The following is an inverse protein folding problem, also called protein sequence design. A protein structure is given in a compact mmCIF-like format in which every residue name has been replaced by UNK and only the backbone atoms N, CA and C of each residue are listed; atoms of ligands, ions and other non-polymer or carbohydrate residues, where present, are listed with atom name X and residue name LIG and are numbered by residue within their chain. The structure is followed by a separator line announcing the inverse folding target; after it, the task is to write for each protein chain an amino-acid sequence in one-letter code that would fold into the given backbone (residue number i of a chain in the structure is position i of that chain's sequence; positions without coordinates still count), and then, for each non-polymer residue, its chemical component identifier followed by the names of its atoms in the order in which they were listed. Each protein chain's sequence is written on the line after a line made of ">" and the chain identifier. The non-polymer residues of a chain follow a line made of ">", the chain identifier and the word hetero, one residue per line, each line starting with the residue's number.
data_IF_089336886895
#
_entry.id   IF_089336886895
#
_cell.length_a   1.000
_cell.length_b   1.000
_cell.length_c   1.000
_cell.angle_alpha   90.00
_cell.angle_beta   90.00
_cell.angle_gamma   90.00
#
_symmetry.space_group_name_H-M   'P 1'
#
loop_
_entity.id
_entity.type
_entity.pdbx_description
1 polymer ?
#
# COMPACT_ATOMS: atom_id res chain seq x y z
N UNK A 1 1.03 38.07 24.67
CA UNK A 1 0.84 36.58 24.40
C UNK A 1 2.23 36.39 24.00
N UNK A 2 2.11 34.80 24.61
CA UNK A 2 3.56 34.26 24.53
C UNK A 2 3.58 33.73 23.18
N UNK A 3 4.24 34.18 22.90
CA UNK A 3 4.98 33.48 21.35
C UNK A 3 4.97 31.79 21.40
N UNK A 4 3.91 31.16 20.73
CA UNK A 4 3.99 29.58 20.99
C UNK A 4 4.98 29.55 19.71
N UNK A 5 6.04 28.76 19.96
CA UNK A 5 7.29 27.66 19.09
C UNK A 5 6.40 26.60 19.40
N UNK A 6 5.84 26.11 17.84
CA UNK A 6 5.27 25.11 17.44
C UNK A 6 6.78 24.14 17.38
N UNK A 7 6.73 23.62 17.69
CA UNK A 7 8.32 22.31 17.52
C UNK A 7 7.78 21.37 16.61
N UNK A 8 8.23 21.35 14.98
CA UNK A 8 8.21 20.71 14.69
C UNK A 8 9.38 19.95 14.73
N UNK A 9 9.88 18.54 15.19
CA UNK A 9 10.70 17.82 15.98
C UNK A 9 11.42 18.12 14.20
N UNK A 10 12.36 18.04 13.94
CA UNK A 10 13.12 18.34 12.57
C UNK A 10 12.99 19.54 11.72
N UNK A 11 14.35 19.46 10.80
CA UNK A 11 13.90 20.65 9.68
C UNK A 11 13.39 19.76 8.18
N UNK A 12 12.16 20.19 8.42
CA UNK A 12 11.50 19.23 6.94
C UNK A 12 11.92 20.35 5.70
N UNK A 13 12.02 21.63 5.96
CA UNK A 13 12.27 22.05 4.95
C UNK A 13 13.43 21.94 4.45
N UNK A 14 14.57 21.31 5.40
CA UNK A 14 15.84 21.00 4.35
C UNK A 14 15.76 19.68 3.92
N UNK A 15 14.22 18.85 3.89
CA UNK A 15 14.24 18.40 3.30
C UNK A 15 13.07 18.40 1.43
N UNK A 16 12.49 19.46 1.87
CA UNK A 16 11.87 20.10 0.62
C UNK A 16 12.89 20.41 -0.74
N UNK A 17 13.03 19.55 -1.53
CA UNK A 17 13.21 20.18 -2.64
C UNK A 17 12.37 20.76 -3.56
N UNK A 18 13.37 22.27 -4.21
CA UNK A 18 12.16 22.90 -4.99
C UNK A 18 12.26 22.07 -6.71
N UNK A 19 11.06 21.66 -6.52
CA UNK A 19 10.64 21.24 -7.57
C UNK A 19 10.91 22.23 -8.77
N UNK A 20 12.03 22.14 -9.94
CA UNK A 20 11.80 23.00 -10.71
C UNK A 20 10.78 22.70 -11.90
N UNK A 21 10.08 22.63 -11.56
CA UNK A 21 8.76 22.55 -13.15
C UNK A 21 9.29 24.05 -13.99
N UNK A 22 9.71 23.09 -15.30
CA UNK A 22 10.07 23.66 -16.38
C UNK A 22 8.71 24.28 -16.81
N UNK A 23 8.48 25.54 -16.43
CA UNK A 23 7.36 26.21 -17.26
C UNK A 23 7.67 26.26 -18.72
N UNK A 24 7.67 25.48 -19.81
CA UNK A 24 7.86 25.80 -21.28
C UNK A 24 6.45 25.37 -21.79
N UNK A 25 5.97 26.68 -21.96
CA UNK A 25 4.88 26.71 -22.73
C UNK A 25 5.00 26.66 -24.50
N UNK A 26 5.43 25.48 -24.37
CA UNK A 26 5.82 25.40 -26.35
C UNK A 26 5.69 24.21 -26.61
N UNK A 27 5.72 23.50 -27.87
CA UNK A 27 4.74 22.42 -28.15
C UNK A 27 5.89 21.02 -27.66
N UNK A 28 5.22 20.38 -26.82
CA UNK A 28 6.11 19.28 -26.29
C UNK A 28 6.58 18.35 -27.54
N UNK A 29 7.45 18.43 -27.39
CA UNK A 29 8.38 17.46 -28.69
C UNK A 29 8.20 15.86 -27.98
N UNK A 30 7.53 14.94 -29.11
CA UNK A 30 7.91 13.88 -28.94
C UNK A 30 9.40 13.09 -28.66
N UNK A 31 9.56 12.49 -28.15
CA UNK A 31 10.89 11.71 -27.85
C UNK A 31 11.24 10.86 -29.60
N UNK A 32 9.93 9.81 -29.89
CA UNK A 32 9.85 9.29 -30.80
C UNK A 32 9.00 9.86 -32.10
N UNK A 33 9.21 9.82 -32.95
CA UNK A 33 8.24 9.56 -34.25
C UNK A 33 7.36 8.45 -34.30
N UNK A 34 6.01 8.11 -34.72
CA UNK A 34 5.12 7.12 -34.86
C UNK A 34 6.13 5.70 -35.28
N UNK A 35 7.11 6.14 -36.78
CA UNK A 35 7.72 4.98 -37.09
C UNK A 35 8.39 4.10 -36.13
N UNK A 36 9.11 5.06 -35.29
CA UNK A 36 10.14 4.48 -34.62
C UNK A 36 9.54 3.84 -33.28
N UNK A 37 8.05 4.35 -32.70
CA UNK A 37 7.43 3.63 -31.65
C UNK A 37 6.82 2.32 -31.96
N UNK A 38 6.12 2.41 -33.54
CA UNK A 38 5.64 0.91 -34.06
C UNK A 38 6.80 0.00 -34.29
N UNK A 39 7.97 0.66 -34.87
CA UNK A 39 9.32 -0.59 -35.06
C UNK A 39 9.88 -0.80 -33.81
N UNK A 40 9.71 -0.30 -32.69
CA UNK A 40 10.55 -0.78 -31.27
C UNK A 40 9.13 -1.62 -30.44
N UNK A 41 8.09 -1.26 -30.55
CA UNK A 41 6.93 -1.92 -29.95
C UNK A 41 6.23 -2.94 -30.62
N UNK A 42 6.36 -3.16 -31.79
CA UNK A 42 5.79 -4.34 -32.53
C UNK A 42 6.10 -6.04 -32.33
N UNK A 43 7.49 -5.60 -32.33
CA UNK A 43 8.24 -7.15 -31.80
C UNK A 43 8.09 -6.78 -29.78
N UNK A 44 8.07 -6.15 -29.39
CA UNK A 44 7.61 -6.53 -27.79
C UNK A 44 6.43 -7.16 -27.36
N UNK A 45 5.43 -5.92 -28.22
CA UNK A 45 4.37 -6.24 -27.93
C UNK A 45 3.75 -8.08 -28.34
N UNK A 46 4.25 -8.46 -29.54
CA UNK A 46 4.11 -9.79 -30.38
C UNK A 46 5.11 -10.78 -29.62
N UNK A 47 5.60 -10.31 -28.75
CA UNK A 47 6.58 -11.34 -28.19
C UNK A 47 5.64 -11.52 -26.44
N UNK A 48 5.16 -10.36 -25.93
CA UNK A 48 4.19 -10.44 -24.85
C UNK A 48 2.95 -11.22 -25.58
N UNK A 49 2.30 -10.86 -25.95
CA UNK A 49 0.49 -11.49 -26.68
C UNK A 49 1.34 -13.21 -26.64
N UNK A 50 2.08 -13.61 -27.38
CA UNK A 50 2.81 -14.35 -27.84
C UNK A 50 2.71 -15.33 -25.85
N UNK A 51 3.40 -15.41 -25.57
CA UNK A 51 3.66 -15.60 -23.96
C UNK A 51 2.03 -15.87 -23.06
N UNK A 52 1.24 -14.42 -22.92
CA UNK A 52 -0.07 -14.64 -22.76
C UNK A 52 -0.83 -15.35 -23.61
N UNK A 53 -0.71 -15.96 -24.96
CA UNK A 53 -1.02 -16.92 -25.64
C UNK A 53 -1.10 -18.42 -24.45
N UNK A 54 0.10 -18.43 -24.56
CA UNK A 54 0.87 -19.94 -23.87
C UNK A 54 0.18 -20.30 -23.13
N UNK A 55 -0.35 -19.33 -21.84
CA UNK A 55 -0.51 -19.44 -20.47
C UNK A 55 -1.47 -20.23 -20.69
N UNK A 56 -1.83 -21.03 -19.33
CA UNK A 56 -2.86 -22.36 -19.27
C UNK A 56 -4.57 -21.58 -18.80
N UNK A 57 -5.64 -22.23 -18.98
CA UNK A 57 -6.64 -21.52 -19.12
C UNK A 57 -7.03 -21.58 -17.20
N UNK A 58 -6.48 -21.95 -16.98
CA UNK A 58 -6.35 -22.23 -14.95
C UNK A 58 -5.90 -21.13 -14.52
N UNK A 59 -5.29 -20.30 -14.98
CA UNK A 59 -4.77 -18.91 -14.42
C UNK A 59 -5.04 -18.05 -15.12
N UNK A 60 -5.81 -17.88 -16.59
CA UNK A 60 -6.77 -16.79 -16.98
C UNK A 60 -8.28 -16.86 -16.96
N UNK A 61 -8.93 -16.31 -15.57
CA UNK A 61 -10.30 -16.81 -15.48
C UNK A 61 -10.76 -15.51 -16.79
N UNK A 62 -12.10 -16.10 -16.76
CA UNK A 62 -12.49 -15.97 -18.11
C UNK A 62 -12.28 -15.67 -19.30
N UNK A 63 -10.79 -16.17 -19.49
CA UNK A 63 -10.03 -16.11 -20.92
C UNK A 63 -9.36 -14.73 -20.77
N UNK A 64 -9.05 -14.48 -19.32
CA UNK A 64 -8.46 -12.74 -19.30
C UNK A 64 -6.60 -12.71 -18.82
N UNK A 65 -6.08 -11.96 -18.77
CA UNK A 65 -4.80 -12.31 -18.84
C UNK A 65 -4.55 -10.47 -18.39
N UNK A 66 -3.28 -10.39 -17.86
CA UNK A 66 -2.68 -8.79 -17.59
C UNK A 66 -1.52 -8.47 -18.28
N UNK A 67 -0.88 -7.67 -19.18
CA UNK A 67 -0.06 -6.95 -19.32
C UNK A 67 0.61 -5.88 -18.88
N UNK A 68 2.20 -5.52 -18.88
CA UNK A 68 2.85 -4.10 -18.30
C UNK A 68 2.86 -3.45 -19.56
N UNK A 69 2.11 -2.05 -19.47
CA UNK A 69 2.31 -0.96 -20.26
C UNK A 69 3.03 0.43 -19.54
N UNK A 70 4.52 0.21 -19.90
CA UNK A 70 5.42 1.35 -19.33
C UNK A 70 4.85 2.40 -20.10
N UNK A 71 5.09 3.81 -19.61
CA UNK A 71 4.65 5.06 -20.09
C UNK A 71 6.43 5.76 -20.18
N UNK A 72 6.51 6.36 -21.37
CA UNK A 72 7.75 7.15 -21.77
C UNK A 72 7.52 8.54 -20.32
N UNK A 73 8.99 8.43 -19.96
CA UNK A 73 9.40 9.62 -18.80
C UNK A 73 8.17 10.78 -19.14
N UNK A 74 8.34 11.30 -20.24
CA UNK A 74 8.25 12.32 -20.44
C UNK A 74 6.77 12.74 -20.91
N UNK A 75 5.96 11.40 -20.17
CA UNK A 75 4.70 11.34 -20.18
C UNK A 75 3.72 10.98 -19.36
N UNK A 76 4.28 11.69 -17.69
CA UNK A 76 3.20 11.09 -16.66
C UNK A 76 2.07 11.96 -16.26
N UNK A 77 1.87 12.86 -16.83
CA UNK A 77 0.20 13.83 -16.67
C UNK A 77 -0.86 12.73 -17.16
N UNK A 78 -1.64 12.58 -16.26
CA UNK A 78 -3.17 11.83 -16.70
C UNK A 78 -3.46 12.17 -18.40
N UNK A 79 -3.35 13.55 -18.65
CA UNK A 79 -3.34 13.72 -20.20
C UNK A 79 -2.78 12.49 -21.06
N UNK A 80 -1.49 12.31 -20.48
CA UNK A 80 -0.81 11.28 -21.95
C UNK A 80 -1.36 9.72 -21.60
N UNK A 81 -2.16 9.56 -20.84
CA UNK A 81 -2.90 7.65 -20.56
C UNK A 81 -3.54 7.72 -22.06
N UNK A 82 -2.61 6.06 -22.46
CA UNK A 82 -3.00 5.55 -23.88
C UNK A 82 -4.49 5.18 -23.95
N UNK A 83 -5.69 6.31 -23.79
CA UNK A 83 -7.26 5.95 -23.83
C UNK A 83 -7.36 5.38 -25.45
N UNK A 84 -7.19 5.83 -26.26
CA UNK A 84 -7.71 5.32 -27.62
C UNK A 84 -6.81 4.21 -27.98
N UNK A 85 -5.79 3.60 -27.46
CA UNK A 85 -4.97 2.64 -28.03
C UNK A 85 -5.94 1.41 -27.12
N UNK A 86 -6.01 1.77 -25.44
CA UNK A 86 -6.76 0.98 -24.76
C UNK A 86 -8.13 0.63 -25.02
N UNK A 87 -8.99 1.58 -25.84
CA UNK A 87 -10.36 1.62 -25.67
C UNK A 87 -10.56 0.77 -27.23
N UNK A 88 -9.85 0.99 -28.31
CA UNK A 88 -9.69 0.62 -29.52
C UNK A 88 -9.37 -1.08 -29.48
N UNK A 89 -8.87 -1.88 -28.81
CA UNK A 89 -8.82 -3.21 -28.31
C UNK A 89 -9.18 -3.75 -27.35
N UNK A 90 -10.28 -2.72 -26.55
CA UNK A 90 -10.58 -3.25 -25.32
C UNK A 90 -10.13 -4.00 -24.52
N UNK A 91 -8.92 -2.78 -24.04
CA UNK A 91 -8.05 -3.31 -23.08
C UNK A 91 -8.81 -1.67 -21.88
N UNK A 92 -8.20 -2.84 -20.52
CA UNK A 92 -8.72 -2.21 -19.61
C UNK A 92 -7.81 -1.90 -18.43
N UNK A 93 -7.37 -0.70 -17.81
CA UNK A 93 -6.33 -0.61 -16.93
C UNK A 93 -7.02 -1.38 -15.08
N UNK A 94 -6.25 -1.92 -14.84
CA UNK A 94 -6.49 -2.55 -13.43
C UNK A 94 -5.53 -2.03 -12.33
N UNK A 95 -3.95 -0.94 -12.99
CA UNK A 95 -3.89 -0.47 -11.70
C UNK A 95 -2.34 -0.07 -12.53
N UNK A 96 -1.66 0.38 -11.73
CA UNK A 96 -0.11 1.07 -12.08
C UNK A 96 0.60 0.97 -10.66
N UNK A 97 2.13 1.10 -11.67
CA UNK A 97 2.84 1.62 -10.38
C UNK A 97 4.03 2.15 -11.11
N UNK A 98 4.75 2.89 -10.21
CA UNK A 98 6.38 3.49 -10.46
C UNK A 98 6.58 2.59 -10.88
N UNK A 99 7.71 3.04 -12.29
CA UNK A 99 8.39 2.21 -12.34
C UNK A 99 10.00 3.05 -12.94
N UNK A 100 11.00 2.77 -12.48
CA UNK A 100 12.24 3.30 -13.20
C UNK A 100 13.08 2.94 -14.05
N UNK A 101 13.57 3.48 -14.94
CA UNK A 101 14.20 2.86 -16.58
C UNK A 101 15.13 3.53 -16.83
N UNK A 102 16.06 3.29 -17.69
CA UNK A 102 16.70 4.39 -18.43
C UNK A 102 16.22 3.97 -20.26
N UNK A 103 15.33 5.26 -20.25
CA UNK A 103 14.61 5.54 -21.73
C UNK A 103 15.66 5.31 -22.61
N UNK A 104 15.29 5.10 -23.93
CA UNK A 104 16.27 4.66 -24.80
C UNK A 104 16.69 6.25 -25.66
N UNK A 105 15.39 7.11 -25.64
CA UNK A 105 15.79 8.39 -26.74
C UNK A 105 14.98 9.81 -25.67
N UNK A 106 15.57 10.64 -25.79
CA UNK A 106 14.86 11.79 -25.01
C UNK A 106 14.97 13.28 -25.95
N UNK A 107 13.66 13.64 -26.19
CA UNK A 107 13.13 14.49 -26.87
C UNK A 107 14.25 15.64 -27.56
N UNK A 108 14.74 16.41 -26.97
CA UNK A 108 15.81 17.56 -26.54
C UNK A 108 17.30 17.75 -26.38
N UNK A 109 17.38 16.27 -25.30
CA UNK A 109 18.74 16.39 -24.72
C UNK A 109 19.05 14.11 -24.86
N UNK A 110 20.14 14.21 -23.93
CA UNK A 110 20.76 13.22 -23.99
C UNK A 110 19.77 12.56 -22.93
N UNK A 111 19.22 11.22 -22.87
CA UNK A 111 18.52 10.73 -22.04
C UNK A 111 19.30 10.36 -20.83
N UNK A 112 18.15 10.82 -19.66
CA UNK A 112 19.05 10.42 -18.35
C UNK A 112 19.80 9.54 -18.14
N UNK A 113 20.39 8.91 -17.39
CA UNK A 113 20.65 7.26 -16.79
C UNK A 113 19.79 6.84 -16.00
N UNK A 114 18.92 7.45 -15.84
CA UNK A 114 17.70 6.99 -14.82
C UNK A 114 16.25 7.91 -14.65
N UNK A 115 15.24 7.45 -15.04
CA UNK A 115 13.74 8.20 -15.04
C UNK A 115 12.81 7.15 -14.06
N UNK A 116 11.88 7.88 -13.02
CA UNK A 116 10.61 7.19 -13.07
C UNK A 116 9.74 7.71 -13.43
N UNK A 117 8.79 6.78 -14.33
CA UNK A 117 7.38 6.24 -14.87
C UNK A 117 6.57 5.72 -13.99
N UNK A 118 5.43 5.63 -15.24
CA UNK A 118 3.91 5.01 -14.81
C UNK A 118 4.42 3.46 -15.78
N UNK A 119 3.81 2.60 -14.62
CA UNK A 119 3.89 1.59 -15.41
C UNK A 119 2.46 0.50 -15.52
N UNK A 120 1.35 0.62 -16.13
CA UNK A 120 0.28 0.43 -16.15
C UNK A 120 -0.21 -1.35 -16.12
N UNK A 121 -0.72 -1.41 -15.35
CA UNK A 121 -1.32 -3.24 -15.33
C UNK A 121 -2.71 -2.91 -16.66
N UNK A 122 -2.83 -3.64 -17.37
CA UNK A 122 -3.94 -3.61 -18.26
C UNK A 122 -4.45 -5.20 -18.90
N UNK A 123 -5.39 -5.35 -18.03
CA UNK A 123 -6.59 -6.44 -18.36
C UNK A 123 -7.13 -6.59 -19.46
N UNK A 124 -7.31 -7.58 -20.22
CA UNK A 124 -7.69 -7.96 -21.49
C UNK A 124 -8.05 -9.41 -21.88
N UNK A 125 -9.25 -10.04 -22.80
CA UNK A 125 -9.05 -11.74 -22.75
C UNK A 125 -7.60 -11.84 -23.98
N UNK A 126 -7.35 -12.91 -24.74
CA UNK A 126 -6.21 -13.55 -24.46
C UNK A 126 -6.61 -13.12 -26.19
N UNK A 127 -7.86 -12.69 -26.59
CA UNK A 127 -8.18 -12.72 -28.28
C UNK A 127 -7.81 -11.10 -28.59
N UNK A 128 -8.30 -10.31 -27.54
CA UNK A 128 -8.39 -8.69 -27.73
C UNK A 128 -6.45 -8.53 -27.87
N UNK A 129 -5.28 -8.96 -27.10
CA UNK A 129 -4.27 -8.79 -26.90
C UNK A 129 -3.79 -9.19 -28.76
N UNK A 130 -4.48 -10.92 -28.99
CA UNK A 130 -4.21 -11.47 -30.13
C UNK A 130 -4.33 -10.13 -31.35
N UNK A 131 -5.39 -9.39 -31.26
CA UNK A 131 -5.94 -8.32 -32.16
C UNK A 131 -5.08 -7.44 -32.37
N UNK A 132 -4.45 -6.72 -31.09
CA UNK A 132 -3.31 -5.39 -30.95
C UNK A 132 -2.16 -6.15 -31.65
N UNK A 133 -1.80 -7.20 -31.38
CA UNK A 133 -0.40 -7.45 -32.00
C UNK A 133 -0.84 -8.11 -33.24
N UNK A 134 -1.53 -8.52 -33.99
CA UNK A 134 -2.21 -8.85 -35.78
C UNK A 134 -2.41 -7.32 -36.00
N UNK A 135 -2.58 -6.37 -35.45
CA UNK A 135 -2.83 -5.05 -35.94
C UNK A 135 -1.78 -3.79 -36.06
N UNK A 136 -0.88 -4.13 -35.29
CA UNK A 136 0.24 -3.13 -34.59
C UNK A 136 1.22 -2.59 -35.94
N UNK A 137 1.18 -3.52 -37.12
CA UNK A 137 1.88 -3.05 -38.00
C UNK A 137 1.26 -2.57 -39.08
N UNK A 138 -0.02 -2.97 -39.31
CA UNK A 138 -1.27 -2.16 -39.98
C UNK A 138 -2.00 -0.48 -39.55
N UNK A 139 -1.43 -0.58 -37.81
CA UNK A 139 -2.29 0.96 -37.77
C UNK A 139 -1.19 2.04 -38.86
N UNK A 140 -1.47 3.11 -38.76
CA UNK A 140 -1.62 4.31 -39.72
C UNK A 140 -1.18 5.39 -38.60
N UNK A 141 -0.42 6.13 -39.21
CA UNK A 141 0.07 7.52 -38.48
C UNK A 141 -0.85 8.50 -37.72
N UNK A 142 -1.84 8.97 -39.02
CA UNK A 142 -3.04 9.18 -38.84
C UNK A 142 -4.11 8.84 -38.05
N UNK A 143 -4.09 7.36 -37.37
CA UNK A 143 -4.82 7.02 -36.72
C UNK A 143 -5.12 7.19 -35.39
N UNK A 144 -6.05 7.50 -34.12
CA UNK A 144 -5.88 8.17 -32.90
C UNK A 144 -4.98 7.43 -32.15
N UNK A 145 -4.88 6.11 -32.32
CA UNK A 145 -4.21 5.07 -31.30
C UNK A 145 -2.45 5.37 -31.77
N UNK A 146 -2.25 6.05 -32.94
CA UNK A 146 -0.75 6.26 -33.30
C UNK A 146 -0.14 7.27 -32.26
N UNK A 147 -1.03 8.27 -31.81
CA UNK A 147 -0.66 8.89 -30.45
C UNK A 147 -0.14 8.60 -29.81
N UNK A 148 -0.75 7.17 -29.11
CA UNK A 148 -0.61 6.47 -27.98
C UNK A 148 0.84 5.99 -28.17
N UNK A 149 0.69 5.10 -29.17
CA UNK A 149 1.65 4.16 -29.15
C UNK A 149 2.91 4.96 -28.87
N UNK A 150 3.26 6.43 -29.62
CA UNK A 150 4.45 7.29 -29.25
C UNK A 150 4.85 7.86 -27.68
N UNK A 151 3.41 7.59 -26.82
CA UNK A 151 3.86 8.05 -25.28
C UNK A 151 4.59 6.51 -24.52
N UNK A 152 4.63 5.34 -25.36
CA UNK A 152 4.58 4.00 -24.09
C UNK A 152 6.33 3.71 -25.06
N UNK A 153 6.93 3.24 -23.50
CA UNK A 153 8.43 2.87 -23.48
C UNK A 153 8.27 1.49 -23.43
N UNK A 154 7.50 0.76 -23.15
CA UNK A 154 7.43 -0.71 -23.13
C UNK A 154 6.66 -1.09 -22.91
N UNK A 155 6.44 -2.27 -23.43
CA UNK A 155 5.26 -4.00 -23.48
C UNK A 155 5.76 -5.16 -23.16
N UNK A 156 5.50 -5.40 -22.32
CA UNK A 156 6.07 -6.99 -21.78
C UNK A 156 4.75 -7.57 -20.68
N UNK A 157 5.24 -8.80 -20.42
CA UNK A 157 4.43 -9.37 -19.52
C UNK A 157 5.21 -9.12 -17.93
N UNK A 158 4.68 -9.93 -16.94
CA UNK A 158 5.26 -9.70 -15.71
C UNK A 158 5.40 -11.18 -15.10
N UNK A 159 6.43 -11.52 -15.08
CA UNK A 159 6.97 -12.93 -15.13
C UNK A 159 7.18 -13.11 -13.45
N UNK A 160 6.64 -14.28 -13.07
CA UNK A 160 6.62 -15.09 -11.89
C UNK A 160 7.81 -14.47 -10.85
N UNK A 161 8.93 -14.32 -11.08
CA UNK A 161 9.69 -14.14 -10.11
C UNK A 161 9.29 -12.17 -9.75
N UNK A 162 9.10 -11.66 -10.41
CA UNK A 162 8.91 -10.24 -10.07
C UNK A 162 7.87 -10.01 -9.00
N UNK A 163 7.01 -11.13 -9.46
CA UNK A 163 5.16 -11.52 -8.08
C UNK A 163 5.59 -11.81 -7.07
N UNK A 164 6.53 -13.11 -6.81
CA UNK A 164 6.92 -13.52 -5.47
C UNK A 164 8.10 -12.49 -4.60
N UNK A 165 8.37 -12.35 -3.70
CA UNK A 165 9.26 -12.02 -3.16
C UNK A 165 9.82 -12.79 -2.47
N UNK A 166 10.97 -12.45 -1.96
CA UNK A 166 11.82 -13.55 -1.22
C UNK A 166 11.48 -13.53 -0.31
N UNK A 167 11.05 -14.96 0.44
CA UNK A 167 11.26 -15.50 1.74
C UNK A 167 11.86 -14.91 2.83
N UNK A 168 11.44 -14.58 3.97
CA UNK A 168 12.07 -13.63 5.14
C UNK A 168 12.63 -14.87 6.37
N UNK A 169 12.13 -15.98 6.08
CA UNK A 169 11.56 -17.07 7.03
C UNK A 169 11.99 -18.11 6.18
N UNK A 170 12.40 -19.52 7.25
CA UNK A 170 12.19 -20.58 7.01
C UNK A 170 11.34 -21.35 6.78
N UNK A 171 10.18 -21.36 6.88
CA UNK A 171 9.07 -21.74 7.56
C UNK A 171 8.46 -22.52 5.99
N UNK A 172 8.14 -24.18 6.37
CA UNK A 172 8.01 -24.79 5.02
C UNK A 172 6.46 -24.11 4.17
N UNK A 173 5.55 -23.89 4.94
CA UNK A 173 4.24 -22.96 4.67
C UNK A 173 3.67 -22.11 5.51
N UNK A 174 4.50 -20.96 4.69
CA UNK A 174 4.66 -19.52 5.42
C UNK A 174 3.38 -19.17 4.57
N UNK A 175 2.40 -17.68 5.90
CA UNK A 175 1.46 -17.52 5.09
C UNK A 175 1.90 -16.01 4.60
N UNK A 176 1.22 -16.06 3.28
CA UNK A 176 1.80 -15.30 2.52
C UNK A 176 0.43 -13.82 2.27
N UNK A 177 0.54 -13.22 1.96
CA UNK A 177 -0.46 -11.77 2.02
C UNK A 177 -0.22 -11.81 -0.17
N UNK A 178 -1.22 -12.23 -0.41
CA UNK A 178 -1.65 -12.14 -1.72
C UNK A 178 -2.54 -11.21 -2.44
N UNK A 179 -1.93 -10.19 -3.49
CA UNK A 179 -2.77 -9.07 -3.92
C UNK A 179 -3.13 -9.10 -5.30
N UNK A 180 -4.22 -8.89 -5.18
CA UNK A 180 -4.93 -9.63 -6.79
C UNK A 180 -5.38 -7.88 -7.37
N UNK A 181 -5.55 -7.37 -8.83
CA UNK A 181 -6.19 -6.44 -9.10
C UNK A 181 -8.05 -6.95 -9.05
N UNK A 182 -8.53 -6.75 -8.20
CA UNK A 182 -10.21 -6.63 -7.82
C UNK A 182 -10.25 -5.90 -7.12
N UNK A 183 -11.84 -5.50 -7.34
CA UNK A 183 -12.79 -4.44 -6.50
C UNK A 183 -13.93 -5.52 -6.08
N UNK A 184 -13.87 -4.61 -4.48
CA UNK A 184 -15.56 -5.47 -4.39
C UNK A 184 -17.09 -4.85 -5.27
N UNK A 185 -16.81 -5.34 -5.92
CA UNK A 185 -17.78 -5.44 -7.11
C UNK A 185 -18.27 -6.56 -8.15
N UNK A 186 -19.14 -6.75 -8.34
CA UNK A 186 -20.04 -7.65 -9.01
C UNK A 186 -19.02 -8.34 -10.25
N UNK A 187 -18.45 -7.60 -11.01
CA UNK A 187 -18.11 -7.27 -12.43
C UNK A 187 -16.66 -8.01 -12.00
N UNK A 188 -15.78 -7.82 -10.84
CA UNK A 188 -14.84 -8.65 -11.04
C UNK A 188 -14.87 -9.86 -9.81
N UNK A 189 -16.07 -10.26 -8.96
CA UNK A 189 -15.83 -11.49 -8.64
C UNK A 189 -15.46 -13.05 -9.38
N UNK A 190 -15.30 -13.10 -10.62
CA UNK A 190 -14.90 -14.34 -11.16
C UNK A 190 -13.43 -14.17 -11.13
N UNK A 191 -12.81 -12.95 -10.42
CA UNK A 191 -11.16 -12.83 -10.72
C UNK A 191 -10.86 -14.02 -9.53
N UNK A 192 -11.64 -13.41 -8.01
CA UNK A 192 -11.45 -14.02 -6.77
C UNK A 192 -12.00 -15.94 -7.06
N UNK A 193 -12.94 -15.82 -7.74
CA UNK A 193 -13.49 -17.31 -7.84
C UNK A 193 -12.55 -18.36 -8.81
N UNK A 194 -12.10 -17.48 -9.83
CA UNK A 194 -11.08 -18.05 -10.75
C UNK A 194 -9.71 -18.71 -9.86
N UNK A 195 -9.24 -17.61 -9.04
CA UNK A 195 -8.10 -18.01 -8.34
C UNK A 195 -8.36 -19.06 -7.67
N UNK A 196 -9.77 -19.20 -6.56
CA UNK A 196 -9.52 -19.67 -5.64
C UNK A 196 -10.01 -21.45 -6.55
N UNK A 197 -10.62 -21.21 -7.60
CA UNK A 197 -10.70 -22.66 -8.32
C UNK A 197 -9.39 -23.19 -8.68
N UNK A 198 -7.87 -22.21 -9.16
CA UNK A 198 -7.24 -21.90 -9.60
C UNK A 198 -6.11 -22.74 -8.32
N UNK A 199 -6.02 -22.50 -7.25
CA UNK A 199 -5.73 -23.14 -6.10
C UNK A 199 -6.04 -24.39 -5.64
N UNK A 200 -7.46 -24.65 -6.04
CA UNK A 200 -7.80 -26.12 -5.93
C UNK A 200 -6.74 -27.41 -6.83
N UNK A 201 -6.51 -26.32 -7.89
CA UNK A 201 -5.66 -27.51 -8.76
C UNK A 201 -4.19 -27.75 -8.34
N UNK A 202 -4.07 -26.68 -7.27
CA UNK A 202 -2.74 -26.72 -6.28
C UNK A 202 -2.48 -27.41 -5.28
N UNK A 203 -3.92 -28.61 -4.83
CA UNK A 203 -4.40 -28.71 -3.55
C UNK A 203 -4.04 -27.74 -2.66
N UNK A 204 -4.21 -26.25 -2.42
CA UNK A 204 -4.39 -25.34 -1.50
C UNK A 204 -5.63 -24.67 -1.86
N UNK A 205 -5.84 -24.51 -0.40
CA UNK A 205 -7.47 -24.24 -0.08
C UNK A 205 -7.02 -22.59 0.26
N UNK A 206 -8.19 -21.80 -0.57
CA UNK A 206 -8.43 -20.82 0.36
C UNK A 206 -9.92 -20.26 0.57
N UNK A 207 -9.86 -19.75 1.77
CA UNK A 207 -11.13 -19.75 2.80
C UNK A 207 -11.13 -17.90 2.12
N UNK A 208 -12.16 -17.85 1.40
CA UNK A 208 -12.27 -16.49 1.02
C UNK A 208 -13.59 -15.59 2.14
N UNK A 209 -14.25 -16.64 3.08
CA UNK A 209 -14.71 -16.02 4.33
C UNK A 209 -13.53 -15.04 5.30
N UNK A 210 -12.57 -15.60 5.28
CA UNK A 210 -11.51 -15.24 6.10
C UNK A 210 -10.97 -13.43 5.46
N UNK A 211 -10.54 -12.92 6.49
CA UNK A 211 -10.10 -11.13 6.59
C UNK A 211 -9.54 -11.29 5.02
N UNK A 212 -10.08 -9.94 4.53
CA UNK A 212 -9.70 -9.48 3.27
C UNK A 212 -9.83 -8.32 2.96
N UNK A 213 -9.09 -7.35 2.08
CA UNK A 213 -9.11 -6.17 2.07
C UNK A 213 -9.31 -5.86 1.00
N UNK A 214 -10.22 -4.64 1.19
CA UNK A 214 -10.04 -3.94 -0.91
C UNK A 214 -9.34 -2.41 -0.39
N UNK A 215 -8.84 -1.99 -1.50
CA UNK A 215 -8.34 -0.80 -1.08
C UNK A 215 -7.93 -0.22 -2.64
N UNK A 216 -7.67 0.60 -3.15
CA UNK A 216 -7.42 1.31 -4.66
C UNK A 216 -7.61 0.55 -5.59
N UNK A 217 -8.60 -0.10 -5.96
CA UNK A 217 -8.49 -1.62 -7.37
C UNK A 217 -7.78 -2.58 -6.62
N UNK A 218 -7.15 -3.12 -5.52
CA UNK A 218 -6.69 -4.43 -5.12
C UNK A 218 -7.20 -4.80 -3.91
N UNK A 219 -7.32 -6.25 -4.29
CA UNK A 219 -7.90 -7.51 -2.96
C UNK A 219 -6.80 -7.65 -2.25
N UNK A 220 -6.59 -7.56 -0.85
CA UNK A 220 -5.56 -8.50 -0.41
C UNK A 220 -6.11 -9.31 0.40
N UNK A 221 -5.79 -10.49 0.30
CA UNK A 221 -6.11 -11.94 1.24
C UNK A 221 -4.54 -12.58 1.91
N UNK A 222 -4.87 -12.95 3.11
CA UNK A 222 -3.62 -14.12 3.45
C UNK A 222 -4.23 -15.31 2.93
N UNK A 223 -2.79 -16.08 2.91
CA UNK A 223 -2.80 -17.57 2.26
C UNK A 223 -1.99 -18.53 2.81
N UNK A 224 -1.88 -19.28 3.29
CA UNK A 224 -0.97 -20.09 3.57
C UNK A 224 -0.80 -21.30 2.83
N UNK A 225 0.11 -21.51 2.19
CA UNK A 225 0.59 -22.29 1.07
C UNK A 225 1.96 -22.68 0.95
N UNK A 226 2.34 -24.29 0.90
CA UNK A 226 4.07 -25.02 0.84
C UNK A 226 4.64 -24.04 0.09
N UNK A 227 5.92 -23.94 0.38
CA UNK A 227 6.76 -22.93 -0.10
C UNK A 227 7.16 -23.60 -1.75
N UNK A 228 7.32 -24.45 -1.70
CA UNK A 228 7.36 -25.17 -3.21
C UNK A 228 6.24 -24.64 -3.89
N UNK A 229 5.07 -24.62 -3.60
CA UNK A 229 3.77 -24.31 -4.00
C UNK A 229 4.04 -22.98 -4.49
N UNK A 230 3.88 -22.24 -4.04
CA UNK A 230 4.18 -20.90 -4.01
C UNK A 230 4.13 -20.21 -5.42
N UNK A 231 5.45 -20.57 -6.47
CA UNK A 231 5.85 -19.95 -7.93
C UNK A 231 4.73 -20.23 -8.80
N UNK A 232 3.87 -21.78 -8.43
CA UNK A 232 3.05 -21.43 -9.54
C UNK A 232 1.74 -20.88 -9.07
N UNK A 233 1.31 -20.49 -7.68
CA UNK A 233 0.52 -19.64 -7.08
C UNK A 233 0.74 -17.98 -8.03
N UNK A 234 1.78 -17.48 -8.14
CA UNK A 234 1.59 -16.37 -8.64
C UNK A 234 1.88 -16.19 -10.49
N UNK A 235 1.70 -17.01 -10.85
CA UNK A 235 1.10 -17.54 -12.07
C UNK A 235 0.04 -17.21 -12.66
N UNK A 236 -1.03 -16.56 -11.52
CA UNK A 236 -2.04 -16.52 -11.55
C UNK A 236 -2.17 -15.20 -12.17
N UNK A 237 -2.96 -14.67 -13.26
CA UNK A 237 -3.08 -13.65 -14.67
C UNK A 237 -3.26 -12.24 -13.48
N UNK A 238 -4.25 -12.40 -12.43
CA UNK A 238 -4.41 -10.96 -11.93
C UNK A 238 -3.98 -11.23 -10.84
N UNK A 239 -2.78 -11.58 -10.29
CA UNK A 239 -2.19 -11.86 -9.65
C UNK A 239 -1.06 -10.80 -9.57
N UNK A 240 -0.86 -9.30 -8.75
CA UNK A 240 -0.20 -8.01 -8.40
C UNK A 240 0.75 -8.65 -7.88
N UNK A 241 1.19 -9.07 -6.54
CA UNK A 241 2.37 -9.48 -6.23
C UNK A 241 2.20 -10.71 -5.28
N UNK A 242 2.48 -11.21 -4.59
CA UNK A 242 2.68 -12.54 -3.01
C UNK A 242 4.23 -12.10 -2.39
N UNK A 243 3.53 -12.38 -1.31
CA UNK A 243 4.92 -12.06 -0.07
C UNK A 243 4.22 -12.55 1.16
N UNK A 244 5.44 -12.96 2.26
CA UNK A 244 5.22 -13.30 3.59
C UNK A 244 4.56 -12.28 3.83
N UNK A 245 3.35 -12.53 5.12
CA UNK A 245 2.37 -12.02 5.91
C UNK A 245 3.77 -10.59 6.63
N UNK A 246 2.98 -9.46 6.66
CA UNK A 246 4.04 -8.98 7.35
C UNK A 246 3.56 -9.16 9.16
N UNK A 247 4.86 -9.00 9.88
CA UNK A 247 4.00 -9.34 10.99
C UNK A 247 4.04 -7.51 11.49
N UNK A 248 3.21 -7.62 12.85
CA UNK A 248 3.07 -6.53 13.98
C UNK A 248 4.63 -6.43 13.98
N UNK A 249 4.89 -4.78 14.22
CA UNK A 249 6.27 -4.98 14.55
C UNK A 249 6.49 -4.92 16.69
N UNK A 250 6.88 -5.79 16.79
CA UNK A 250 7.41 -5.92 18.29
C UNK A 250 7.95 -4.40 19.02
N UNK A 251 7.01 -4.55 20.07
CA UNK A 251 7.55 -3.42 20.72
C UNK A 251 8.85 -3.82 21.63
N UNK A 252 9.78 -3.21 21.09
CA UNK A 252 11.09 -2.75 21.92
C UNK A 252 10.70 -2.29 23.24
N UNK A 253 10.82 -2.15 24.22
CA UNK A 253 10.58 -1.37 25.36
C UNK A 253 12.31 -0.53 25.49
N UNK A 254 12.17 0.19 25.16
CA UNK A 254 13.40 0.63 25.12
C UNK A 254 13.82 1.06 27.04
N UNK A 255 13.67 0.07 27.37
CA UNK A 255 14.30 0.05 29.03
C UNK A 255 15.72 0.24 28.90
N UNK A 256 15.65 1.61 29.10
CA UNK A 256 17.66 2.50 29.56
C UNK A 256 17.18 2.18 31.08
N UNK A 257 17.04 1.44 31.95
CA UNK A 257 17.74 1.06 33.17
C UNK A 257 18.40 0.98 33.26
N UNK A 258 18.86 2.80 33.82
CA UNK A 258 19.88 3.58 34.67
C UNK A 258 19.78 3.08 35.51
N UNK A 259 20.42 2.21 36.19
CA UNK A 259 21.03 2.14 37.56
C UNK A 259 20.79 2.83 38.54
N UNK A 260 20.13 3.52 39.72
CA UNK A 260 20.01 4.60 40.16
C UNK A 260 18.93 5.61 40.39
N UNK A 261 17.87 5.50 39.63
CA UNK A 261 16.52 6.38 39.32
C UNK A 261 16.09 6.67 40.37
N UNK A 262 16.22 7.43 41.53
CA UNK A 262 15.51 8.10 41.98
C UNK A 262 13.64 8.02 41.36
N UNK A 263 12.39 7.96 42.36
CA UNK A 263 11.29 7.82 41.77
C UNK A 263 10.84 9.12 41.06
N UNK A 264 10.66 9.29 39.81
CA UNK A 264 10.69 10.22 38.99
C UNK A 264 9.50 10.72 39.47
N UNK A 265 9.38 12.13 40.33
CA UNK A 265 8.07 12.94 40.73
C UNK A 265 7.85 14.51 39.73
N UNK A 266 6.82 13.90 38.80
CA UNK A 266 6.04 14.58 38.17
C UNK A 266 5.06 15.10 38.43
N UNK A 267 4.18 16.39 38.51
CA UNK A 267 2.57 16.40 39.05
C UNK A 267 2.14 16.46 37.81
N UNK A 268 0.76 16.22 38.04
CA UNK A 268 0.12 16.13 36.84
C UNK A 268 -0.99 17.46 37.01
N UNK A 269 -1.45 17.99 35.99
CA UNK A 269 -2.33 19.25 36.64
C UNK A 269 -3.55 18.71 36.80
N UNK A 270 -4.47 19.86 37.03
CA UNK A 270 -5.67 18.86 37.59
C UNK A 270 -6.64 19.63 36.83
N UNK A 271 -6.65 20.56 35.85
CA UNK A 271 -7.84 20.84 34.80
C UNK A 271 -7.97 19.80 33.59
N UNK A 272 -9.01 19.92 33.58
CA UNK A 272 -9.10 19.33 31.86
C UNK A 272 -8.33 20.09 30.72
N UNK A 273 -8.64 19.57 28.82
CA UNK A 273 -7.59 19.82 28.53
C UNK A 273 -8.03 21.75 28.29
N UNK A 274 -6.48 22.40 27.49
CA UNK A 274 -6.97 23.55 26.98
C UNK A 274 -8.21 23.43 26.22
N UNK A 275 -8.04 22.96 25.21
CA UNK A 275 -9.14 23.11 23.72
C UNK A 275 -9.68 21.59 24.14
N UNK A 276 -11.47 21.86 23.94
CA UNK A 276 -12.49 20.51 24.01
C UNK A 276 -12.72 19.97 22.91
N UNK A 277 -12.38 20.92 22.08
CA UNK A 277 -12.91 20.92 20.35
C UNK A 277 -12.03 19.92 19.98
N UNK A 278 -10.67 19.90 20.08
CA UNK A 278 -10.12 19.17 19.37
C UNK A 278 -9.85 17.46 20.40
N UNK A 279 -10.18 16.55 18.62
CA UNK A 279 -10.61 15.59 19.14
C UNK A 279 -9.05 14.30 18.44
N UNK A 280 -8.49 13.73 19.40
CA UNK A 280 -7.48 13.09 19.36
C UNK A 280 -7.68 11.46 19.77
N UNK A 281 -7.52 10.69 18.35
CA UNK A 281 -7.63 9.05 18.48
C UNK A 281 -5.99 8.55 18.77
N UNK A 282 -6.08 7.41 19.92
CA UNK A 282 -4.76 6.59 19.47
C UNK A 282 -5.19 5.23 19.95
N UNK A 283 -4.37 4.71 18.62
CA UNK A 283 -4.99 3.18 18.96
C UNK A 283 -3.59 2.24 19.02
N UNK A 284 -3.64 1.70 20.32
CA UNK A 284 -2.65 1.43 20.80
C UNK A 284 -3.08 -0.16 21.70
N UNK A 285 -2.11 -0.66 22.35
CA UNK A 285 -2.46 -1.66 23.67
C UNK A 285 -3.43 -1.20 24.99
N UNK A 286 -3.64 -0.14 24.62
CA UNK A 286 -4.42 0.31 26.11
C UNK A 286 -3.71 1.44 26.80
N UNK A 287 -4.49 2.03 27.70
CA UNK A 287 -4.01 3.03 29.15
C UNK A 287 -4.35 1.94 30.53
N UNK A 288 -3.35 1.54 31.28
CA UNK A 288 -3.38 1.23 32.96
C UNK A 288 -4.58 1.92 33.50
N UNK A 289 -5.16 1.62 34.17
CA UNK A 289 -6.55 2.01 35.18
C UNK A 289 -5.64 2.83 36.39
N UNK A 290 -4.55 2.80 36.53
CA UNK A 290 -3.52 3.33 37.64
C UNK A 290 -2.48 4.47 37.08
N UNK A 291 -2.68 4.77 36.03
CA UNK A 291 -2.18 5.87 34.79
C UNK A 291 -2.08 6.99 35.46
N UNK A 292 -3.63 7.39 36.42
CA UNK A 292 -4.02 9.28 36.54
C UNK A 292 -4.04 10.13 35.26
N UNK A 293 -4.53 9.64 34.46
CA UNK A 293 -4.47 10.20 33.16
C UNK A 293 -6.13 10.30 32.58
N UNK A 294 -7.16 9.91 33.45
CA UNK A 294 -8.74 10.36 33.69
C UNK A 294 -9.18 11.66 33.47
N UNK A 295 -8.77 12.59 33.63
CA UNK A 295 -9.29 13.96 33.11
C UNK A 295 -9.17 13.92 31.83
N UNK A 296 -8.16 13.63 30.75
CA UNK A 296 -7.68 13.46 29.17
C UNK A 296 -7.55 12.73 28.61
N UNK A 297 -8.25 11.31 28.96
CA UNK A 297 -7.96 10.38 28.79
C UNK A 297 -9.93 9.57 28.68
N UNK A 298 -10.35 9.03 27.57
CA UNK A 298 -11.18 8.30 27.20
C UNK A 298 -11.07 6.93 26.52
N UNK A 299 -10.77 6.15 27.77
CA UNK A 299 -10.26 4.67 27.43
C UNK A 299 -11.09 4.06 26.52
N UNK A 300 -11.64 3.43 25.49
CA UNK A 300 -12.39 2.67 24.37
C UNK A 300 -11.54 1.62 24.18
N UNK A 301 -12.48 0.28 23.80
CA UNK A 301 -12.26 -0.98 23.30
C UNK A 301 -12.60 -1.09 22.53
N UNK A 302 -12.05 -1.71 21.15
CA UNK A 302 -12.67 -2.43 19.74
C UNK A 302 -13.50 -3.57 20.26
N UNK A 303 -14.41 -3.80 18.95
CA UNK A 303 -14.84 -5.25 19.26
C UNK A 303 -14.10 -6.71 19.29
N UNK A 304 -14.15 -7.55 19.73
CA UNK A 304 -13.93 -8.87 19.76
C UNK A 304 -11.94 -8.39 20.02
N UNK A 305 -12.09 -8.26 21.66
CA UNK A 305 -10.65 -8.15 21.69
C UNK A 305 -10.68 -8.66 22.97
N UNK A 306 -9.77 -9.71 22.78
CA UNK A 306 -9.55 -10.29 23.90
C UNK A 306 -8.95 -9.90 25.57
N UNK A 307 -7.94 -10.65 26.34
CA UNK A 307 -7.47 -10.11 27.34
C UNK A 307 -6.28 -8.91 27.43
N UNK A 308 -6.44 -7.84 28.07
CA UNK A 308 -5.25 -6.65 27.90
C UNK A 308 -3.70 -7.59 28.47
N UNK A 309 -2.64 -7.00 27.88
CA UNK A 309 -1.62 -7.79 28.14
C UNK A 309 -0.57 -6.11 28.94
N UNK A 310 -0.65 -6.39 29.82
CA UNK A 310 0.23 -5.66 30.69
C UNK A 310 1.87 -4.97 29.88
N UNK A 311 2.28 -5.25 28.78
CA UNK A 311 3.22 -4.93 28.65
C UNK A 311 2.53 -4.04 27.31
N UNK A 312 1.82 -4.07 26.45
CA UNK A 312 0.98 -3.73 25.90
C UNK A 312 0.08 -2.00 26.56
N UNK A 313 -0.06 -2.35 27.98
CA UNK A 313 -0.84 -1.28 28.23
C UNK A 313 0.41 -0.42 28.53
N UNK A 314 1.27 -0.93 29.01
CA UNK A 314 2.68 0.37 29.45
C UNK A 314 3.20 1.30 27.93
N UNK A 315 3.08 0.07 27.07
CA UNK A 315 3.25 1.17 26.05
C UNK A 315 2.39 2.39 25.49
N UNK A 316 0.61 1.56 25.42
CA UNK A 316 -0.04 2.50 25.32
C UNK A 316 0.25 3.92 26.11
N UNK A 317 0.15 3.46 27.73
CA UNK A 317 0.45 4.71 28.04
C UNK A 317 1.29 5.85 28.33
N UNK A 318 2.66 5.12 27.89
CA UNK A 318 3.44 5.32 27.57
C UNK A 318 3.39 6.70 25.96
N UNK A 319 2.68 6.18 25.56
CA UNK A 319 2.50 6.87 24.03
C UNK A 319 1.67 8.14 24.77
N UNK A 320 0.43 7.69 25.12
CA UNK A 320 -0.70 8.39 25.73
C UNK A 320 -0.32 9.69 26.62
N UNK A 321 0.80 9.66 27.07
CA UNK A 321 1.49 10.14 28.05
C UNK A 321 2.66 11.68 27.41
N UNK A 322 3.35 11.15 26.58
CA UNK A 322 3.90 11.11 25.61
C UNK A 322 2.99 12.41 24.99
N UNK A 323 1.97 12.30 24.10
CA UNK A 323 1.09 13.30 23.18
C UNK A 323 0.60 14.03 24.23
N UNK A 324 0.10 13.88 25.18
CA UNK A 324 -0.82 14.78 26.30
C UNK A 324 0.62 15.63 27.12
N UNK A 325 1.46 15.41 27.33
CA UNK A 325 2.40 16.11 28.14
C UNK A 325 3.90 16.33 27.66
N UNK A 326 4.53 15.79 26.37
CA UNK A 326 5.86 15.92 25.98
C UNK A 326 6.54 14.98 27.01
N UNK A 327 7.58 15.83 26.86
CA UNK A 327 8.93 15.09 28.35
C UNK A 327 9.02 15.86 29.15
N UNK A 328 8.76 15.04 30.29
CA UNK A 328 7.93 15.06 31.11
C UNK A 328 10.02 15.18 32.39
N UNK A 329 9.36 16.85 33.60
CA UNK A 329 10.66 16.90 34.21
C UNK A 329 10.46 16.60 35.79
N UNK A 330 11.91 15.85 36.05
CA UNK A 330 11.70 15.45 37.51
C UNK A 330 11.19 16.81 38.23
N UNK A 331 10.68 17.06 39.46
CA UNK A 331 10.06 17.88 40.38
C UNK A 331 9.47 18.86 39.67
N UNK A 332 9.03 18.95 38.91
CA UNK A 332 8.40 20.04 37.52
C UNK A 332 6.52 19.75 37.37
N UNK A 333 5.18 20.49 37.47
CA UNK A 333 3.98 20.35 37.36
C UNK A 333 4.37 20.58 35.69
N UNK A 334 3.39 19.03 35.08
CA UNK A 334 3.21 19.24 33.84
C UNK A 334 2.32 20.59 33.02
N UNK A 335 2.31 20.93 32.41
CA UNK A 335 1.27 21.54 31.51
C UNK A 335 0.26 21.04 31.10
N UNK A 336 -0.63 21.87 30.88
CA UNK A 336 -2.21 21.22 30.77
C UNK A 336 -1.76 20.97 29.33
N UNK A 337 -2.66 19.65 29.22
CA UNK A 337 -2.35 19.27 27.63
C UNK A 337 -3.48 20.06 26.53
N UNK A 338 -3.22 20.09 25.25
CA UNK A 338 -4.00 21.25 24.77
C UNK A 338 -5.39 20.27 24.25
N UNK A 339 -5.22 18.97 24.02
CA UNK A 339 -6.68 18.45 23.71
C UNK A 339 -7.02 16.58 24.33
N UNK A 340 -8.05 16.42 24.29
CA UNK A 340 -8.38 15.00 24.99
C UNK A 340 -8.18 14.07 23.95
N UNK A 341 -7.77 12.69 24.53
CA UNK A 341 -7.59 11.51 23.82
C UNK A 341 -8.73 10.48 23.96
N UNK A 342 -9.18 10.22 23.32
CA UNK A 342 -10.07 8.83 22.71
C UNK A 342 -8.65 7.59 22.92
N UNK A 343 -8.29 7.03 23.57
CA UNK A 343 -7.68 5.55 23.49
C UNK A 343 -7.72 4.42 23.02
N UNK A 344 -8.11 4.21 21.85
CA UNK A 344 -8.62 2.64 21.36
C UNK A 344 -7.64 1.51 21.93
N UNK A 345 -7.60 1.07 22.75
CA UNK A 345 -7.42 -0.72 22.63
C UNK A 345 -7.62 -1.59 21.90
N UNK A 346 -6.54 -1.80 20.84
CA UNK A 346 -6.75 -2.75 19.51
C UNK A 346 -5.92 -4.43 20.08
N UNK A 347 -4.72 -4.35 20.54
CA UNK A 347 -4.23 -5.22 21.14
C UNK A 347 -4.26 -5.99 22.11
N UNK A 348 -4.60 -7.15 22.39
CA UNK A 348 -4.59 -8.42 23.45
C UNK A 348 -4.01 -9.36 23.39
N UNK A 349 -4.38 -10.58 24.53
CA UNK A 349 -3.09 -11.54 24.03
C UNK A 349 -2.88 -12.34 23.07
N UNK A 350 -4.19 -12.27 21.75
CA UNK A 350 -4.04 -12.99 20.91
C UNK A 350 -3.41 -12.45 19.69
N UNK A 351 -2.76 -11.57 20.17
CA UNK A 351 -1.77 -10.68 19.31
C UNK A 351 -0.50 -11.03 19.17
N UNK A 352 -0.35 -11.66 21.01
CA UNK A 352 1.08 -12.17 21.05
C UNK A 352 1.04 -14.12 20.38
N UNK A 353 -0.11 -14.60 20.08
CA UNK A 353 0.12 -15.96 19.85
C UNK A 353 0.50 -15.96 17.63
N UNK A 354 1.40 -17.16 17.66
CA UNK A 354 2.23 -17.26 16.47
C UNK A 354 0.77 -17.48 15.53
N UNK A 355 0.28 -16.74 15.48
CA UNK A 355 -0.80 -16.45 14.54
C UNK A 355 -0.19 -15.19 13.38
N UNK A 356 -0.03 -15.78 12.27
CA UNK A 356 0.61 -14.75 10.88
C UNK A 356 -0.14 -13.94 10.89
N UNK A 357 -1.53 -13.84 11.60
CA UNK A 357 -2.81 -12.64 10.95
C UNK A 357 -2.86 -11.84 11.65
N UNK A 358 -2.29 -11.78 12.60
CA UNK A 358 -2.32 -10.57 13.88
C UNK A 358 -2.39 -9.52 13.22
N UNK A 359 -1.50 -8.92 11.95
CA UNK A 359 -1.69 -7.80 11.38
C UNK A 359 -3.30 -7.24 11.12
N UNK A 360 -3.56 -8.47 10.07
CA UNK A 360 -4.93 -7.86 9.61
C UNK A 360 -6.49 -7.79 10.60
N UNK A 361 -5.84 -8.23 12.08
CA UNK A 361 -6.85 -8.63 13.00
C UNK A 361 -6.81 -6.94 13.89
N UNK A 362 -5.80 -6.57 14.12
CA UNK A 362 -5.71 -5.70 14.41
C UNK A 362 -5.85 -4.22 13.05
N UNK A 363 -5.24 -4.40 11.58
CA UNK A 363 -6.22 -3.78 10.69
C UNK A 363 -7.59 -3.13 10.97
N UNK A 364 -8.23 -4.58 10.91
CA UNK A 364 -9.92 -4.61 11.13
C UNK A 364 -10.14 -3.76 12.57
N UNK A 365 -9.58 -3.73 13.49
CA UNK A 365 -9.94 -3.60 14.58
C UNK A 365 -9.84 -1.68 14.32
N UNK A 366 -9.58 -1.28 13.68
CA UNK A 366 -9.03 0.16 13.44
C UNK A 366 -9.81 0.54 12.42
N UNK A 367 -9.94 -0.04 11.31
CA UNK A 367 -10.84 0.59 9.94
C UNK A 367 -12.88 -0.03 10.90
N UNK A 368 -12.50 -0.83 11.51
CA UNK A 368 -14.13 -0.94 12.36
C UNK A 368 -14.67 0.48 12.83
N UNK A 369 -13.65 1.28 13.78
CA UNK A 369 -13.45 2.37 14.48
C UNK A 369 -13.59 3.44 13.43
N UNK A 370 -12.93 3.47 12.31
CA UNK A 370 -13.00 4.87 11.98
C UNK A 370 -13.86 4.87 10.57
N UNK A 371 -14.47 3.49 10.50
CA UNK A 371 -15.50 4.09 9.67
C UNK A 371 -16.80 4.07 9.85
N UNK A 372 -16.85 3.76 11.41
CA UNK A 372 -18.03 4.99 12.04
C UNK A 372 -17.94 6.12 12.08
N UNK A 373 -16.93 6.75 11.51
CA UNK A 373 -16.71 8.41 11.31
C UNK A 373 -17.19 8.96 12.36
N UNK A 374 -16.09 8.92 13.42
CA UNK A 374 -16.13 9.78 14.33
C UNK A 374 -14.87 10.88 14.10
N UNK A 375 -15.68 12.28 14.28
CA UNK A 375 -14.64 12.87 13.70
C UNK A 375 -13.12 12.76 14.58
N UNK A 376 -12.17 12.83 14.02
CA UNK A 376 -10.95 13.08 15.17
C UNK A 376 -10.14 14.24 14.07
N UNK A 377 -9.43 15.15 14.75
CA UNK A 377 -8.75 16.09 14.13
C UNK A 377 -7.20 15.71 13.91
N UNK A 378 -6.98 14.74 15.07
CA UNK A 378 -5.44 14.01 14.68
C UNK A 378 -5.93 12.48 15.06
N UNK A 379 -5.02 11.36 14.82
CA UNK A 379 -5.11 10.09 14.60
C UNK A 379 -3.66 9.47 14.66
N UNK A 380 -2.98 8.84 15.97
CA UNK A 380 -2.11 7.97 16.25
C UNK A 380 -2.07 6.97 16.13
N UNK A 381 -1.13 6.18 15.18
CA UNK A 381 -0.82 5.02 14.74
C UNK A 381 0.66 4.48 15.22
N UNK A 382 0.76 4.20 16.68
CA UNK A 382 2.28 4.06 17.20
C UNK A 382 2.81 2.89 17.14
N UNK A 383 1.91 1.48 15.85
CA UNK A 383 1.95 0.66 15.43
C UNK A 383 1.83 0.41 14.55
N UNK A 384 2.64 -0.64 13.66
CA UNK A 384 2.57 -0.98 12.41
C UNK A 384 3.01 -2.39 11.66
N UNK A 385 3.29 -2.45 10.53
CA UNK A 385 3.85 -3.84 10.33
C UNK A 385 5.21 -3.55 10.40
N UNK A 386 6.21 -4.53 10.49
CA UNK A 386 7.65 -4.51 10.26
C UNK A 386 8.24 -4.25 9.59
N UNK A 387 7.78 -4.05 8.47
CA UNK A 387 7.95 -4.45 6.80
C UNK A 387 8.31 -2.78 6.66
N UNK A 388 9.39 -2.26 5.76
CA UNK A 388 9.30 -1.10 5.12
C UNK A 388 8.41 -0.95 3.91
N UNK A 389 8.04 0.25 4.17
CA UNK A 389 6.86 0.26 2.76
C UNK A 389 7.77 0.33 1.14
N UNK A 390 7.41 -0.35 0.61
CA UNK A 390 8.18 -0.80 -1.06
C UNK A 390 7.17 0.41 -1.82
N UNK A 391 7.58 1.50 -2.37
CA UNK A 391 7.62 2.26 -3.66
C UNK A 391 6.36 1.82 -4.42
N UNK A 392 6.65 0.45 -4.93
CA UNK A 392 5.74 -0.03 -6.15
C UNK A 392 4.67 -0.79 -5.59
N UNK A 393 4.68 -1.47 -4.51
CA UNK A 393 4.51 -2.64 -3.82
C UNK A 393 3.61 -2.12 -2.43
N UNK A 394 2.62 -1.98 -2.22
CA UNK A 394 2.09 -1.01 -1.02
C UNK A 394 1.37 -2.30 -0.25
N UNK A 395 1.63 -2.24 1.21
CA UNK A 395 1.00 -3.31 2.10
C UNK A 395 -0.68 -3.01 2.15
N UNK A 396 -1.65 -3.92 2.47
CA UNK A 396 -2.54 -3.70 2.38
C UNK A 396 -3.00 -2.75 3.97
N UNK A 397 -2.03 -3.11 5.16
CA UNK A 397 -1.91 -1.78 6.04
C UNK A 397 -1.97 -0.18 5.77
N UNK A 398 -1.05 0.15 4.52
CA UNK A 398 -0.99 1.19 4.36
C UNK A 398 -2.01 1.98 2.99
N UNK A 399 -2.45 0.71 2.35
CA UNK A 399 -3.52 0.89 1.14
C UNK A 399 -4.76 1.23 1.83
N UNK A 400 -5.14 0.38 2.43
CA UNK A 400 -6.17 0.46 3.32
C UNK A 400 -6.92 1.96 4.16
N UNK A 401 -5.45 2.50 4.72
CA UNK A 401 -5.64 3.70 5.63
C UNK A 401 -5.61 4.84 4.95
N UNK A 402 -4.58 4.76 3.89
CA UNK A 402 -4.90 6.14 3.19
C UNK A 402 -5.87 5.96 2.47
N UNK A 403 -6.90 4.98 1.51
CA UNK A 403 -8.57 5.10 1.14
C UNK A 403 -8.75 5.95 2.57
N UNK A 404 -8.88 5.11 3.69
CA UNK A 404 -9.94 5.33 4.73
C UNK A 404 -9.61 6.72 5.40
N UNK A 405 -8.05 7.51 4.74
CA UNK A 405 -7.81 9.25 5.06
C UNK A 405 -8.14 9.93 3.88
N UNK A 406 -8.05 9.38 2.82
CA UNK A 406 -8.65 10.22 1.55
C UNK A 406 -9.82 10.62 1.26
N UNK A 407 -11.11 9.79 1.92
CA UNK A 407 -12.42 10.32 1.68
C UNK A 407 -12.61 11.24 2.68
#
# INVERSE_FOLDING_TARGET
>A
MAERTNFIIGYGERLASDLAAPMSGGPKAHPYTFAEARKRLGPKIKAAVKELADLPKEVCPKDQTVALVTLHPTYLAKTYYPAELLKTYALETVGSRPRELSPAKWARKKPPASAVTSELFVAGTRAHFRQLAADIDAIRETASTASDLIKIEDFRTQPPEEKLKPFRSDDEEPLLEVVLHAQPVAEDAFILEGFEAYLKTLDVNLDLDKRRFFAEGLCFLPLRVPREVAPEVVKYSFLRLAREMPRLRQFRPLTRATPGFSPFACRLPKTGPVDRDIRVAVFDGGVKADAKLDPWVSRKKTKNLGDAVPAFQNHGTAVTSALLFGPLQDGVTAERPYASVDHYRVLDADTLKDDQQELYSVLERICDVLESRPKYDFINLSLGPDLAVEDNDVHAWTAVLDQLFSD
#
